data_IF_502878039067
#
_entry.id   IF_502878039067
#
_cell.length_a   1.000
_cell.length_b   1.000
_cell.length_c   1.000
_cell.angle_alpha   90.00
_cell.angle_beta   90.00
_cell.angle_gamma   90.00
#
_symmetry.space_group_name_H-M   'P 1'
#
loop_
_entity.id
_entity.type
_entity.pdbx_description
1 polymer ?
#
# COMPACT_ATOMS: atom_id res chain seq x y z
N UNK A 1 18.05 24.88 -2.38
CA UNK A 1 18.32 23.51 -1.85
C UNK A 1 16.55 22.83 -1.01
N UNK A 2 15.83 22.53 -1.99
CA UNK A 2 15.00 22.35 -1.19
C UNK A 2 14.59 20.43 -0.83
N UNK A 3 14.63 20.40 0.23
CA UNK A 3 13.88 18.83 0.85
C UNK A 3 13.26 18.63 0.29
N UNK A 4 13.26 17.57 -0.90
CA UNK A 4 12.13 17.05 -1.07
C UNK A 4 11.79 16.08 -0.75
N UNK A 5 10.72 15.35 0.45
CA UNK A 5 10.19 14.55 1.26
C UNK A 5 9.80 13.82 0.75
N UNK A 6 10.25 13.32 -0.45
CA UNK A 6 9.57 12.21 -1.35
C UNK A 6 9.19 10.88 -0.48
N UNK A 7 9.12 10.86 0.98
CA UNK A 7 8.85 9.37 1.29
C UNK A 7 6.80 9.05 1.21
N UNK A 8 6.47 7.89 1.16
CA UNK A 8 5.47 7.98 -0.06
C UNK A 8 4.37 8.22 1.18
N UNK A 9 3.21 9.42 0.72
CA UNK A 9 2.03 9.32 0.41
C UNK A 9 1.18 9.33 2.01
N UNK A 10 2.08 9.43 3.01
CA UNK A 10 1.61 10.04 4.20
C UNK A 10 0.88 11.11 4.65
N UNK A 11 -0.23 10.54 3.48
CA UNK A 11 -1.83 11.55 3.91
C UNK A 11 -3.05 11.46 4.56
N UNK A 12 -2.77 12.47 5.67
CA UNK A 12 -3.59 12.49 6.65
C UNK A 12 -5.35 12.80 6.07
N UNK A 13 -5.90 11.84 5.26
CA UNK A 13 -7.21 11.72 4.72
C UNK A 13 -8.06 11.39 5.40
N UNK A 14 -8.52 12.17 6.52
CA UNK A 14 -9.67 11.96 7.07
C UNK A 14 -10.98 11.75 6.16
N UNK A 15 -11.98 10.85 6.62
CA UNK A 15 -13.21 10.88 5.15
C UNK A 15 -13.08 10.73 4.18
N UNK A 16 -11.83 10.48 3.65
CA UNK A 16 -11.37 9.82 1.96
C UNK A 16 -12.34 8.56 1.99
N UNK A 17 -11.92 8.03 0.60
CA UNK A 17 -12.38 6.65 0.19
C UNK A 17 -11.39 5.73 0.41
N UNK A 18 -11.03 4.80 1.00
CA UNK A 18 -10.13 4.37 1.32
C UNK A 18 -8.95 3.29 0.27
N UNK A 19 -9.48 3.19 -0.66
CA UNK A 19 -9.31 3.33 -2.17
C UNK A 19 -10.13 3.09 -3.28
N UNK A 20 -9.91 2.76 -4.12
CA UNK A 20 -9.90 2.93 -5.92
C UNK A 20 -10.01 2.09 -6.42
N UNK A 21 -10.83 0.94 -5.87
CA UNK A 21 -10.73 -0.71 -6.66
C UNK A 21 -11.08 -0.45 -7.56
N UNK A 22 -10.86 -1.78 -8.53
CA UNK A 22 -11.10 -2.10 -9.39
C UNK A 22 -11.73 -3.50 -9.44
N UNK A 23 -13.08 -3.99 -10.28
CA UNK A 23 -13.86 -5.08 -10.62
C UNK A 23 -14.01 -5.16 -11.95
N UNK A 24 -13.50 -6.75 -11.88
CA UNK A 24 -13.88 -7.63 -13.52
C UNK A 24 -15.28 -8.20 -13.17
N UNK A 25 -15.87 -7.83 -14.11
CA UNK A 25 -17.23 -8.74 -14.32
C UNK A 25 -17.12 -9.83 -15.53
N UNK A 26 -16.74 -10.84 -15.60
CA UNK A 26 -16.50 -11.76 -16.83
C UNK A 26 -18.14 -11.80 -17.10
N UNK A 27 -18.80 -12.04 -16.55
CA UNK A 27 -20.58 -12.01 -17.24
C UNK A 27 -20.90 -11.05 -18.34
N UNK A 28 -20.51 -10.03 -18.13
CA UNK A 28 -20.89 -8.72 -18.49
C UNK A 28 -19.33 -8.23 -19.55
N UNK A 29 -18.44 -8.84 -19.84
CA UNK A 29 -16.99 -8.80 -19.75
C UNK A 29 -16.57 -6.95 -19.83
N UNK A 30 -16.75 -6.55 -18.50
CA UNK A 30 -16.62 -5.47 -18.62
C UNK A 30 -16.07 -4.93 -16.83
N UNK A 31 -14.81 -3.88 -16.51
CA UNK A 31 -14.04 -3.46 -15.94
C UNK A 31 -14.86 -2.56 -15.64
N UNK A 32 -14.99 -2.41 -14.32
CA UNK A 32 -15.52 -1.55 -13.41
C UNK A 32 -14.29 -0.71 -12.58
N UNK A 33 -13.94 0.91 -12.54
CA UNK A 33 -13.59 1.05 -11.78
C UNK A 33 -13.99 2.34 -10.79
N UNK A 34 -13.84 1.98 -9.39
CA UNK A 34 -14.45 3.19 -8.73
C UNK A 34 -13.13 4.39 -8.72
N UNK A 35 -13.64 5.32 -8.63
CA UNK A 35 -12.56 6.28 -8.70
C UNK A 35 -13.12 7.83 -7.57
N UNK A 36 -12.49 7.75 -6.59
CA UNK A 36 -12.25 8.54 -5.82
C UNK A 36 -12.81 10.41 -6.33
N UNK A 37 -13.51 11.65 -5.91
CA UNK A 37 -13.03 12.96 -6.03
C UNK A 37 -11.62 13.26 -5.70
N UNK A 38 -11.12 13.79 -6.54
CA UNK A 38 -9.35 13.85 -6.06
C UNK A 38 -9.15 15.48 -6.13
N UNK A 39 -8.48 16.27 -5.87
CA UNK A 39 -7.86 17.54 -6.42
C UNK A 39 -6.98 17.41 -6.63
N UNK A 40 -6.24 18.04 -8.16
CA UNK A 40 -4.80 17.78 -8.04
C UNK A 40 -4.12 19.32 -7.71
N UNK A 41 -3.11 19.36 -7.32
CA UNK A 41 -2.67 20.39 -6.86
C UNK A 41 -1.18 20.16 -7.90
N UNK A 42 -0.65 21.41 -7.72
CA UNK A 42 0.61 21.15 -8.92
C UNK A 42 2.08 21.11 -8.24
N UNK A 43 2.63 20.01 -8.35
CA UNK A 43 3.67 19.57 -7.59
C UNK A 43 3.17 18.35 -6.70
N UNK A 44 1.69 18.19 -6.60
CA UNK A 44 1.88 17.39 -5.24
C UNK A 44 0.78 15.74 -5.95
N UNK A 45 1.31 15.04 -5.39
CA UNK A 45 0.19 13.90 -5.81
C UNK A 45 -1.12 14.52 -5.13
N UNK A 46 -2.40 13.54 -5.85
CA UNK A 46 -3.98 14.36 -5.89
C UNK A 46 -4.33 14.03 -4.32
N UNK A 47 -5.12 14.78 -4.06
CA UNK A 47 -5.45 14.92 -2.71
C UNK A 47 -7.20 14.28 -2.65
N UNK A 48 -7.40 13.83 -1.45
CA UNK A 48 -8.88 13.74 -1.76
C UNK A 48 -9.88 14.69 -1.35
N UNK A 49 -10.75 14.37 -2.29
CA UNK A 49 -11.65 16.07 -2.28
C UNK A 49 -12.88 15.42 -1.50
N UNK A 50 -13.72 16.05 -0.36
CA UNK A 50 -15.16 15.28 -0.49
C UNK A 50 -15.66 15.61 -1.95
N UNK A 51 -16.74 14.05 -2.14
CA UNK A 51 -17.58 14.42 -3.07
C UNK A 51 -18.36 12.89 -3.65
N UNK A 52 -18.86 12.91 -4.83
CA UNK A 52 -19.43 11.46 -4.86
C UNK A 52 -18.56 10.84 -5.90
N UNK A 53 -18.05 9.57 -5.63
CA UNK A 53 -17.15 8.81 -6.10
C UNK A 53 -17.93 8.51 -7.83
N UNK A 54 -17.04 8.23 -8.91
CA UNK A 54 -17.82 8.11 -9.84
C UNK A 54 -16.81 6.38 -10.43
N UNK A 55 -17.51 5.77 -11.02
CA UNK A 55 -17.75 4.41 -11.76
C UNK A 55 -17.74 4.57 -13.34
N UNK A 56 -16.37 4.43 -13.41
CA UNK A 56 -16.31 4.17 -15.04
C UNK A 56 -16.07 2.89 -15.48
N UNK A 57 -16.76 2.78 -16.55
CA UNK A 57 -17.18 1.56 -17.00
C UNK A 57 -16.42 1.18 -18.24
N UNK A 58 -15.51 0.19 -18.59
CA UNK A 58 -15.28 0.01 -19.62
C UNK A 58 -15.13 -1.39 -20.28
N UNK A 59 -15.41 -1.70 -21.16
CA UNK A 59 -15.77 -2.91 -22.24
C UNK A 59 -14.32 -3.51 -22.67
N UNK A 60 -14.14 -4.41 -21.62
CA UNK A 60 -13.12 -6.02 -21.79
C UNK A 60 -12.22 -5.78 -22.93
N UNK A 61 -12.82 -5.48 -24.37
CA UNK A 61 -12.14 -5.79 -25.69
C UNK A 61 -11.79 -4.91 -25.83
N UNK A 62 -11.75 -3.57 -25.24
CA UNK A 62 -10.54 -2.21 -25.23
C UNK A 62 -10.15 -1.89 -24.54
N UNK A 63 -9.15 -3.09 -23.89
CA UNK A 63 -8.59 -2.82 -22.53
C UNK A 63 -7.17 -3.43 -23.15
N UNK A 64 -6.12 -2.84 -23.07
CA UNK A 64 -4.77 -3.49 -23.37
C UNK A 64 -3.97 -3.34 -22.25
N UNK A 65 -3.18 -4.19 -21.58
CA UNK A 65 -2.20 -4.43 -20.75
C UNK A 65 -0.76 -4.09 -21.16
N UNK A 66 -0.28 -2.92 -20.46
CA UNK A 66 0.60 -2.68 -20.93
C UNK A 66 2.68 -2.54 -19.09
N UNK A 67 2.80 -3.67 -19.29
CA UNK A 67 3.77 -3.83 -18.12
C UNK A 67 5.01 -2.86 -18.06
N UNK A 68 5.28 -1.85 -17.70
CA UNK A 68 6.19 -1.11 -18.06
C UNK A 68 6.93 -1.07 -17.05
N UNK A 69 8.26 -0.56 -17.42
CA UNK A 69 9.52 -0.55 -16.18
C UNK A 69 10.13 1.41 -16.67
N UNK A 70 9.98 1.89 -15.26
CA UNK A 70 10.59 3.29 -15.93
C UNK A 70 11.53 3.82 -14.74
N UNK A 71 13.02 3.96 -15.04
CA UNK A 71 13.99 4.61 -14.47
C UNK A 71 13.26 5.45 -13.90
N UNK A 72 13.06 6.00 -12.63
CA UNK A 72 12.63 7.58 -11.75
C UNK A 72 14.34 7.58 -11.21
N UNK A 73 14.61 8.90 -11.66
CA UNK A 73 15.45 9.48 -10.77
C UNK A 73 15.32 10.47 -10.04
N UNK A 74 15.57 10.74 -8.68
CA UNK A 74 15.17 11.33 -7.42
C UNK A 74 16.44 11.78 -7.16
N UNK A 75 17.08 13.16 -8.31
CA UNK A 75 17.76 13.79 -8.01
C UNK A 75 19.46 13.32 -7.81
N UNK A 76 19.56 12.49 -6.78
CA UNK A 76 20.76 11.20 -6.06
C UNK A 76 20.71 9.96 -6.26
N UNK A 77 19.27 9.51 -6.65
CA UNK A 77 19.25 8.22 -6.47
C UNK A 77 17.98 7.37 -7.96
N UNK A 78 18.91 6.68 -8.61
CA UNK A 78 17.79 5.87 -9.84
C UNK A 78 17.32 4.57 -9.35
N UNK A 79 16.20 4.79 -9.24
CA UNK A 79 14.88 3.41 -8.67
C UNK A 79 14.61 3.06 -10.09
N UNK A 80 14.66 1.81 -10.14
CA UNK A 80 13.58 0.99 -11.50
C UNK A 80 12.41 0.62 -10.74
N UNK A 81 11.98 1.19 -11.58
CA UNK A 81 9.97 0.79 -10.69
C UNK A 81 9.30 0.18 -12.06
N UNK A 82 8.84 -1.20 -11.82
CA UNK A 82 7.71 -1.98 -12.52
C UNK A 82 6.41 -1.65 -11.82
N UNK A 83 5.58 -1.19 -12.73
CA UNK A 83 3.90 -1.43 -12.57
C UNK A 83 3.22 -2.06 -13.90
N UNK A 84 2.30 -2.91 -13.49
CA UNK A 84 0.79 -3.25 -14.21
C UNK A 84 -0.08 -1.57 -14.13
N UNK A 85 -0.09 -1.40 -16.02
CA UNK A 85 -1.00 -0.31 -16.36
C UNK A 85 -1.89 -1.15 -17.07
N UNK A 86 -3.07 -0.70 -17.04
CA UNK A 86 -4.31 -1.15 -18.31
C UNK A 86 -4.24 0.30 -19.15
N UNK A 87 -4.40 0.17 -20.11
CA UNK A 87 -4.71 1.16 -21.53
C UNK A 87 -6.33 1.42 -21.87
N UNK A 88 -6.93 1.98 -21.51
CA UNK A 88 -8.13 1.74 -22.40
C UNK A 88 -8.17 2.22 -23.78
N UNK A 89 -8.47 1.71 -24.51
CA UNK A 89 -8.70 1.97 -26.14
C UNK A 89 -9.94 2.50 -26.76
N UNK A 90 -10.03 3.22 -27.24
CA UNK A 90 -11.31 4.31 -28.12
C UNK A 90 -11.14 3.32 -29.27
N UNK A 91 -12.53 2.67 -29.32
CA UNK A 91 -12.93 1.52 -30.07
C UNK A 91 -13.24 1.62 -31.62
N UNK A 92 -13.28 3.06 -31.84
CA UNK A 92 -12.91 3.79 -33.40
C UNK A 92 -12.04 3.85 -33.79
N UNK A 93 -10.85 5.20 -33.10
CA UNK A 93 -9.80 5.32 -33.07
C UNK A 93 -8.76 4.35 -33.04
N UNK A 94 -8.79 3.57 -31.97
CA UNK A 94 -7.53 2.61 -31.40
C UNK A 94 -6.78 3.55 -30.46
N UNK A 95 -6.79 4.52 -30.48
CA UNK A 95 -5.96 5.44 -29.70
C UNK A 95 -6.31 5.24 -27.91
N UNK A 96 -5.38 5.56 -27.04
CA UNK A 96 -5.35 5.35 -25.79
C UNK A 96 -5.98 6.56 -24.97
N UNK A 97 -7.25 6.74 -24.69
CA UNK A 97 -8.33 7.03 -23.95
C UNK A 97 -7.72 7.56 -22.67
N UNK A 98 -7.60 6.38 -21.67
CA UNK A 98 -7.05 6.76 -20.12
C UNK A 98 -5.99 5.18 -19.83
N UNK A 99 -5.43 5.57 -18.72
CA UNK A 99 -4.25 4.50 -18.75
C UNK A 99 -4.29 4.76 -16.92
N UNK A 100 -4.53 3.71 -16.02
CA UNK A 100 -4.78 3.35 -14.60
C UNK A 100 -3.84 2.27 -14.27
N UNK A 101 -3.04 2.32 -13.29
CA UNK A 101 -2.10 1.33 -12.59
C UNK A 101 -3.13 0.39 -11.95
N UNK A 102 -2.57 -0.71 -11.76
CA UNK A 102 -3.26 -2.25 -11.14
C UNK A 102 -2.45 -2.71 -10.29
N UNK A 103 -2.58 -2.95 -8.62
CA UNK A 103 -1.71 -3.85 -7.87
C UNK A 103 -0.80 -2.95 -7.28
N UNK A 104 0.25 -3.47 -6.14
CA UNK A 104 1.05 -2.17 -5.34
C UNK A 104 2.13 -1.80 -6.28
N UNK A 105 2.38 -0.45 -6.15
CA UNK A 105 3.52 0.36 -6.52
C UNK A 105 4.45 0.18 -5.74
N UNK A 106 5.22 -0.93 -5.87
CA UNK A 106 6.44 -1.07 -5.38
C UNK A 106 7.80 -0.91 -5.92
N UNK A 107 8.24 0.22 -5.87
CA UNK A 107 10.17 0.48 -6.31
C UNK A 107 11.08 -0.89 -6.06
N UNK A 108 10.99 -1.92 -5.51
CA UNK A 108 11.44 -2.95 -5.49
C UNK A 108 10.68 -4.27 -6.18
N UNK A 109 10.00 -4.22 -6.73
CA UNK A 109 9.19 -5.15 -6.77
C UNK A 109 9.63 -5.94 -8.06
N UNK A 110 9.39 -7.58 -8.42
CA UNK A 110 10.02 -8.86 -9.61
C UNK A 110 9.06 -7.92 -10.52
N UNK A 111 9.58 -7.70 -11.89
CA UNK A 111 8.99 -7.29 -13.05
C UNK A 111 7.74 -8.65 -13.43
N UNK A 112 8.58 -9.48 -13.22
CA UNK A 112 7.51 -11.00 -13.27
C UNK A 112 5.97 -10.78 -12.78
N UNK A 113 6.20 -10.53 -11.49
CA UNK A 113 5.22 -10.66 -10.58
C UNK A 113 3.93 -9.45 -10.89
N UNK A 114 4.36 -8.40 -11.80
CA UNK A 114 3.29 -7.83 -12.67
C UNK A 114 2.36 -8.54 -14.31
N UNK A 115 3.50 -9.00 -14.49
CA UNK A 115 3.32 -10.58 -15.61
C UNK A 115 1.95 -11.39 -15.14
N UNK A 116 2.37 -11.62 -13.85
CA UNK A 116 1.74 -12.84 -13.15
C UNK A 116 0.48 -12.28 -12.74
N UNK A 117 0.45 -11.09 -12.23
CA UNK A 117 -0.76 -10.22 -12.03
C UNK A 117 -1.60 -10.21 -13.18
N UNK A 118 -0.96 -9.59 -14.28
CA UNK A 118 -2.12 -9.85 -15.44
C UNK A 118 -2.45 -11.13 -16.12
N UNK A 119 -1.45 -12.21 -16.18
CA UNK A 119 -1.95 -13.40 -16.29
C UNK A 119 -3.25 -13.71 -15.64
N UNK A 120 -3.19 -13.72 -14.34
CA UNK A 120 -4.18 -13.84 -13.33
C UNK A 120 -5.42 -13.11 -13.33
N UNK A 121 -5.56 -11.64 -14.26
CA UNK A 121 -6.61 -11.06 -14.28
C UNK A 121 -7.19 -11.74 -15.75
N UNK A 122 -6.08 -11.76 -16.63
CA UNK A 122 -6.37 -12.44 -18.05
C UNK A 122 -7.60 -13.94 -18.29
N UNK A 123 -6.77 -14.50 -17.41
CA UNK A 123 -7.48 -16.19 -17.14
C UNK A 123 -8.32 -15.84 -16.54
N UNK A 124 -9.11 -15.14 -15.14
CA UNK A 124 -9.92 -14.89 -14.78
C UNK A 124 -11.34 -14.26 -15.92
N UNK A 125 -10.92 -13.54 -16.59
CA UNK A 125 -11.70 -12.63 -17.46
C UNK A 125 -12.27 -13.64 -18.57
N UNK A 126 -11.11 -14.72 -19.20
CA UNK A 126 -11.45 -15.13 -20.20
C UNK A 126 -11.86 -16.86 -20.12
N UNK A 127 -10.88 -17.76 -18.87
CA UNK A 127 -10.96 -18.85 -18.61
C UNK A 127 -11.92 -19.24 -17.88
N UNK A 128 -12.29 -18.29 -16.43
CA UNK A 128 -13.07 -18.24 -15.54
C UNK A 128 -12.22 -18.28 -14.15
N UNK A 129 -13.37 -18.54 -12.90
CA UNK A 129 -12.59 -18.15 -12.19
C UNK A 129 -11.63 -19.69 -11.69
N UNK A 130 -11.95 -20.74 -11.86
CA UNK A 130 -11.35 -22.33 -11.56
C UNK A 130 -10.23 -22.34 -12.44
N UNK A 131 -9.92 -21.48 -13.50
CA UNK A 131 -8.67 -20.84 -14.21
C UNK A 131 -7.63 -20.07 -13.16
N UNK A 132 -8.32 -19.73 -12.36
CA UNK A 132 -7.38 -18.91 -11.38
C UNK A 132 -6.78 -19.29 -9.83
N UNK A 133 -5.81 -18.68 -9.06
CA UNK A 133 -5.91 -19.40 -7.97
C UNK A 133 -6.96 -19.01 -6.83
N UNK A 134 -7.39 -19.68 -5.70
CA UNK A 134 -8.24 -19.20 -5.30
C UNK A 134 -7.95 -17.59 -4.24
N UNK A 135 -8.56 -16.37 -4.92
CA UNK A 135 -8.29 -14.96 -4.32
C UNK A 135 -8.15 -15.26 -2.28
N UNK A 136 -6.72 -15.61 -2.27
CA UNK A 136 -6.39 -14.69 -0.52
C UNK A 136 -7.67 -13.49 -0.25
N UNK A 137 -8.37 -13.94 0.03
CA UNK A 137 -9.27 -12.59 1.00
C UNK A 137 -7.89 -12.31 1.80
N UNK A 138 -7.93 -10.73 1.43
CA UNK A 138 -6.87 -9.73 2.07
C UNK A 138 -7.76 -9.15 3.07
N UNK A 139 -9.32 -9.23 3.35
CA UNK A 139 -10.07 -8.62 4.23
C UNK A 139 -9.00 -9.61 5.80
N UNK A 140 -8.05 -9.49 6.14
CA UNK A 140 -6.96 -9.40 7.25
C UNK A 140 -8.12 -7.99 7.97
N UNK A 141 -8.48 -8.67 9.62
CA UNK A 141 -8.74 -7.54 10.27
C UNK A 141 -7.58 -6.66 10.75
N UNK A 142 -7.36 -5.34 9.72
CA UNK A 142 -6.19 -4.70 10.14
C UNK A 142 -6.09 -4.11 11.32
N UNK A 143 -4.96 -4.53 12.14
CA UNK A 143 -5.22 -3.70 13.50
C UNK A 143 -4.31 -2.82 13.53
N UNK A 144 -3.80 -1.74 14.84
CA UNK A 144 -3.36 -0.71 14.63
C UNK A 144 -1.66 -1.29 15.22
N UNK A 145 -1.51 -2.47 15.25
CA UNK A 145 0.12 -3.71 15.55
C UNK A 145 0.48 -2.89 13.81
N UNK A 146 -0.75 -3.98 13.09
CA UNK A 146 -0.15 -4.22 11.82
C UNK A 146 0.08 -2.94 11.21
N UNK A 147 0.00 -1.95 11.17
CA UNK A 147 0.02 -0.27 10.54
C UNK A 147 1.71 -0.05 11.64
N UNK A 148 1.61 0.02 12.69
CA UNK A 148 3.39 0.17 13.38
C UNK A 148 4.11 -1.02 13.14
N UNK A 149 3.76 -2.34 12.85
CA UNK A 149 4.93 -3.02 11.84
C UNK A 149 5.13 -2.75 10.28
N UNK A 150 4.24 -1.96 9.48
CA UNK A 150 4.31 -1.61 8.33
C UNK A 150 5.58 0.04 8.19
N UNK A 151 5.29 0.85 9.30
CA UNK A 151 6.09 1.81 9.60
C UNK A 151 7.51 1.34 10.27
N UNK A 152 7.63 0.12 10.54
CA UNK A 152 8.77 -0.26 11.67
C UNK A 152 9.45 -0.84 10.58
N UNK A 153 11.20 0.18 10.61
CA UNK A 153 11.81 0.11 10.03
C UNK A 153 12.84 -1.40 10.01
N UNK A 154 12.80 -2.10 10.98
CA UNK A 154 13.51 -3.11 12.02
C UNK A 154 12.50 -4.78 11.11
N UNK A 155 11.01 -4.40 10.95
CA UNK A 155 10.88 -5.24 10.19
C UNK A 155 11.24 -5.84 8.65
N UNK A 156 11.89 -4.81 7.88
CA UNK A 156 12.80 -4.68 6.72
C UNK A 156 14.29 -5.35 6.63
N UNK A 157 14.16 -6.01 7.82
CA UNK A 157 15.38 -6.82 8.34
C UNK A 157 14.95 -8.25 8.29
N UNK A 158 13.74 -8.70 8.24
CA UNK A 158 13.22 -10.15 8.06
C UNK A 158 12.64 -9.94 6.32
N UNK A 159 12.40 -8.89 6.17
CA UNK A 159 11.85 -8.86 4.46
C UNK A 159 12.58 -8.96 3.42
N UNK A 160 14.34 -8.66 3.64
CA UNK A 160 14.96 -8.09 2.40
C UNK A 160 15.55 -9.73 2.48
N UNK A 161 15.44 -10.57 1.28
CA UNK A 161 15.53 -11.93 0.94
C UNK A 161 16.84 -12.11 0.10
N UNK A 162 17.13 -11.04 -0.60
CA UNK A 162 18.42 -11.69 -1.49
C UNK A 162 20.08 -10.04 -0.97
N UNK A 163 20.85 -10.16 -1.43
CA UNK A 163 22.41 -9.47 -1.85
C UNK A 163 22.74 -8.90 -0.89
N UNK A 164 23.41 -7.50 -1.18
CA UNK A 164 23.70 -6.13 -0.76
C UNK A 164 22.80 -5.50 0.07
N UNK A 165 21.28 -5.72 -0.68
CA UNK A 165 20.69 -5.34 0.51
C UNK A 165 20.01 -5.10 1.65
N UNK A 166 20.54 -6.10 2.12
CA UNK A 166 20.35 -6.97 3.68
C UNK A 166 21.33 -6.11 4.21
N UNK A 167 22.43 -5.69 3.47
CA UNK A 167 23.95 -5.07 4.58
C UNK A 167 23.10 -3.55 4.87
N UNK A 168 23.29 -2.88 3.48
CA UNK A 168 22.73 -1.57 3.75
C UNK A 168 21.37 -1.28 4.25
N UNK A 169 20.23 -2.21 4.25
CA UNK A 169 18.60 -2.08 4.79
C UNK A 169 19.35 -2.38 6.83
N UNK A 170 20.55 -2.94 6.49
CA UNK A 170 20.53 -3.31 8.38
C UNK A 170 21.06 -1.94 8.70
N UNK A 171 22.56 -1.05 7.65
CA UNK A 171 22.62 0.36 8.13
C UNK A 171 21.95 1.12 8.34
N UNK A 172 21.00 1.31 7.61
CA UNK A 172 20.16 2.18 7.43
C UNK A 172 19.08 2.01 8.70
N UNK A 173 18.52 0.37 9.05
CA UNK A 173 17.55 0.49 9.90
C UNK A 173 17.63 0.50 11.43
N UNK A 174 19.27 0.64 11.64
CA UNK A 174 19.60 1.48 13.56
C UNK A 174 19.19 2.64 13.51
N UNK A 175 19.79 3.57 12.50
CA UNK A 175 19.40 5.04 13.42
C UNK A 175 18.17 5.46 12.87
N UNK A 176 17.38 4.77 11.95
CA UNK A 176 15.97 5.02 12.16
C UNK A 176 15.10 4.64 13.38
N UNK A 177 15.59 3.84 13.86
CA UNK A 177 15.08 3.22 14.89
C UNK A 177 15.09 4.49 15.97
N UNK A 178 15.93 5.42 15.92
CA UNK A 178 15.88 6.93 16.64
C UNK A 178 14.95 7.49 16.65
N UNK A 179 13.93 7.65 15.25
CA UNK A 179 12.64 8.15 15.16
C UNK A 179 11.78 7.70 15.60
N UNK A 180 11.73 6.32 16.12
CA UNK A 180 10.67 5.97 16.66
C UNK A 180 9.44 6.47 17.27
N UNK A 181 9.70 7.66 17.85
CA UNK A 181 8.42 8.50 18.40
C UNK A 181 7.54 9.03 17.23
N UNK A 182 8.16 9.18 16.26
CA UNK A 182 7.75 10.08 14.63
C UNK A 182 6.91 8.84 14.34
N UNK A 183 7.69 7.41 13.72
CA UNK A 183 7.18 6.62 13.30
C UNK A 183 6.14 5.93 13.49
N UNK A 184 6.12 5.98 14.58
CA UNK A 184 4.90 5.51 15.72
C UNK A 184 3.49 6.47 15.55
N UNK A 185 4.03 7.76 15.93
CA UNK A 185 3.00 8.70 15.85
C UNK A 185 2.16 8.47 14.38
N UNK A 186 2.99 8.37 12.74
CA UNK A 186 2.76 8.42 11.59
C UNK A 186 1.95 6.73 11.72
N UNK A 187 2.27 5.88 12.22
CA UNK A 187 1.64 4.50 12.17
C UNK A 187 -0.15 4.65 12.61
N UNK A 188 -0.01 5.61 13.60
CA UNK A 188 -1.25 5.85 14.46
C UNK A 188 -1.81 6.67 13.40
N UNK A 189 -1.96 7.90 13.16
CA UNK A 189 -2.03 8.77 12.24
C UNK A 189 -3.01 7.91 10.96
N UNK A 190 -1.93 6.61 11.08
CA UNK A 190 -2.67 6.05 9.34
C UNK A 190 -3.81 4.76 9.81
N UNK A 191 -3.44 4.28 10.80
CA UNK A 191 -5.07 3.70 11.32
C UNK A 191 -5.88 4.14 11.82
N UNK A 192 -5.73 5.60 12.49
CA UNK A 192 -7.00 6.81 12.58
C UNK A 192 -7.44 6.87 10.83
N UNK A 193 -6.31 7.22 10.27
CA UNK A 193 -6.96 7.72 8.80
C UNK A 193 -8.26 6.22 8.11
N UNK A 194 -7.40 5.16 8.56
CA UNK A 194 -8.03 4.00 8.07
C UNK A 194 -9.17 3.62 8.92
N UNK A 195 -9.11 4.15 9.85
CA UNK A 195 -10.58 4.16 10.46
C UNK A 195 -11.72 5.13 10.01
N UNK A 196 -11.12 5.84 10.09
CA UNK A 196 -12.21 7.20 9.65
C UNK A 196 -12.21 7.23 7.90
N UNK A 197 -11.96 6.19 7.00
CA UNK A 197 -11.86 6.47 5.74
C UNK A 197 -13.24 6.00 5.47
N UNK A 198 -13.87 6.21 4.09
CA UNK A 198 -15.12 6.01 3.95
C UNK A 198 -14.93 4.47 3.31
N UNK A 199 -15.63 3.58 3.82
CA UNK A 199 -15.86 2.36 2.87
C UNK A 199 -16.43 2.32 1.30
N UNK A 200 -15.80 1.90 0.05
CA UNK A 200 -15.99 1.50 -0.98
C UNK A 200 -18.05 1.16 -0.74
N UNK A 201 -18.40 1.54 -1.68
CA UNK A 201 -20.45 1.23 -2.06
C UNK A 201 -20.16 1.28 -3.55
N UNK A 202 -20.58 0.19 -3.90
CA UNK A 202 -21.00 0.03 -5.45
C UNK A 202 -22.21 0.14 -5.67
N UNK A 203 -22.93 0.59 -4.70
CA UNK A 203 -24.66 1.24 -4.96
C UNK A 203 -25.47 -0.56 -5.80
N UNK A 204 -25.77 -0.17 -6.63
CA UNK A 204 -26.86 -1.37 -7.34
C UNK A 204 -26.16 -2.24 -7.39
N UNK A 205 -24.57 -2.37 -8.06
CA UNK A 205 -23.65 -3.64 -8.07
C UNK A 205 -23.21 -4.26 -7.22
N UNK A 206 -23.94 -3.75 -5.74
CA UNK A 206 -22.92 -4.45 -4.60
C UNK A 206 -23.76 -5.65 -4.46
N UNK A 207 -25.26 -6.29 -5.35
CA UNK A 207 -26.06 -7.06 -5.41
C UNK A 207 -25.62 -8.38 -6.47
N UNK A 208 -24.22 -7.43 -7.81
CA UNK A 208 -23.67 -8.76 -8.23
C UNK A 208 -22.30 -8.99 -8.18
N UNK A 209 -22.15 -9.43 -6.80
CA UNK A 209 -20.93 -9.95 -6.15
C UNK A 209 -21.16 -10.95 -5.94
N UNK A 210 -20.02 -11.75 -6.25
CA UNK A 210 -19.11 -13.45 -6.02
C UNK A 210 -18.70 -12.76 -4.46
N UNK A 211 -19.62 -12.61 -3.33
CA UNK A 211 -19.21 -12.72 -2.43
C UNK A 211 -18.98 -13.74 -1.47
N UNK A 212 -17.24 -14.41 -1.73
CA UNK A 212 -16.83 -15.90 -1.39
C UNK A 212 -17.66 -16.07 -0.01
N UNK A 213 -18.69 -17.60 -0.32
CA UNK A 213 -19.48 -17.33 0.55
C UNK A 213 -18.97 -17.74 1.96
N UNK A 214 -19.09 -17.26 3.19
CA UNK A 214 -17.96 -16.81 4.40
C UNK A 214 -17.78 -18.04 5.06
N UNK A 215 -18.15 -19.50 4.39
CA UNK A 215 -17.13 -21.14 4.25
C UNK A 215 -16.46 -20.87 3.60
N UNK A 216 -16.26 -20.84 2.21
CA UNK A 216 -14.99 -21.23 1.71
C UNK A 216 -13.72 -20.16 1.91
N UNK A 217 -13.04 -21.12 2.91
CA UNK A 217 -11.56 -20.80 3.51
C UNK A 217 -10.68 -21.08 2.77
N UNK A 218 -10.12 -19.61 2.31
CA UNK A 218 -9.03 -19.33 1.33
C UNK A 218 -8.22 -20.52 1.46
N UNK A 219 -8.04 -21.23 0.34
CA UNK A 219 -6.73 -22.33 0.41
C UNK A 219 -5.48 -21.85 0.41
N UNK A 220 -4.95 -21.82 1.89
CA UNK A 220 -3.92 -21.05 2.51
C UNK A 220 -2.55 -21.76 1.34
N UNK A 221 -2.32 -20.52 0.55
CA UNK A 221 -1.11 -20.57 -0.23
C UNK A 221 0.21 -20.56 0.97
N UNK A 222 1.84 -20.82 0.26
CA UNK A 222 2.37 -21.17 0.29
C UNK A 222 2.80 -19.57 1.03
N UNK A 223 2.42 -18.56 0.39
CA UNK A 223 3.44 -17.06 0.79
C UNK A 223 2.01 -16.67 1.79
N UNK A 224 1.20 -17.12 1.96
CA UNK A 224 0.06 -17.04 3.02
C UNK A 224 0.90 -17.71 4.10
N UNK A 225 1.10 -18.68 4.51
CA UNK A 225 1.89 -19.49 5.33
C UNK A 225 3.08 -19.23 6.01
N UNK A 226 3.28 -18.64 5.02
CA UNK A 226 4.94 -17.62 4.91
C UNK A 226 4.81 -16.58 6.08
N UNK A 227 3.60 -15.82 5.23
CA UNK A 227 3.24 -14.53 6.18
C UNK A 227 2.83 -14.76 7.61
N UNK A 228 2.12 -15.76 7.58
CA UNK A 228 1.52 -16.26 9.22
C UNK A 228 2.60 -16.78 10.05
N UNK A 229 3.64 -17.53 9.56
CA UNK A 229 4.07 -17.68 10.36
C UNK A 229 5.82 -16.52 10.77
N UNK A 230 5.82 -15.81 10.01
CA UNK A 230 6.34 -14.63 10.16
C UNK A 230 6.05 -13.52 11.03
N UNK A 231 4.51 -13.18 11.11
CA UNK A 231 3.64 -12.76 11.38
C UNK A 231 4.01 -12.52 13.25
N UNK A 232 4.47 -13.64 14.42
CA UNK A 232 4.94 -13.40 15.56
C UNK A 232 6.21 -12.80 15.88
N UNK A 233 6.98 -13.08 14.63
CA UNK A 233 8.82 -12.43 14.68
C UNK A 233 8.19 -10.46 14.36
N UNK A 234 7.42 -10.69 13.02
CA UNK A 234 7.06 -9.97 12.91
C UNK A 234 6.63 -8.32 14.21
N UNK A 235 5.70 -9.06 14.68
CA UNK A 235 5.08 -8.08 15.80
C UNK A 235 6.30 -8.01 16.70
N UNK A 236 7.07 -8.85 17.25
CA UNK A 236 8.33 -8.39 18.31
C UNK A 236 8.83 -7.06 18.13
N UNK A 237 9.43 -6.96 16.75
CA UNK A 237 9.99 -5.44 16.49
C UNK A 237 9.33 -4.34 16.73
N UNK A 238 7.80 -4.85 16.66
CA UNK A 238 7.11 -3.60 17.39
C UNK A 238 6.86 -3.59 18.72
N UNK A 239 6.97 -4.58 19.33
CA UNK A 239 7.53 -3.81 20.61
C UNK A 239 8.48 -3.57 21.02
N UNK A 240 9.82 -3.74 20.34
CA UNK A 240 10.80 -2.81 20.77
C UNK A 240 11.40 -1.97 20.03
N UNK A 241 10.72 -1.32 18.93
CA UNK A 241 9.85 0.11 19.14
C UNK A 241 9.46 1.03 20.02
N UNK A 242 8.73 0.43 20.59
CA UNK A 242 7.75 0.87 21.77
C UNK A 242 8.68 1.08 22.92
N UNK A 243 9.49 -0.38 23.12
CA UNK A 243 10.53 0.18 24.47
C UNK A 243 11.65 1.30 23.60
N UNK A 244 12.02 1.53 22.62
CA UNK A 244 13.00 2.14 22.30
C UNK A 244 12.35 3.57 22.58
N UNK A 245 11.24 4.18 22.10
CA UNK A 245 9.93 5.29 22.90
C UNK A 245 10.02 5.54 23.78
N UNK A 246 9.57 4.44 24.69
CA UNK A 246 9.61 4.57 25.99
C UNK A 246 10.94 5.13 26.50
N UNK A 247 11.80 4.53 26.33
CA UNK A 247 13.18 5.06 26.67
C UNK A 247 13.95 6.63 26.26
N UNK A 248 13.21 6.38 25.28
CA UNK A 248 13.65 8.07 24.86
C UNK A 248 12.79 9.09 25.54
N UNK A 249 11.77 8.81 26.13
CA UNK A 249 10.53 10.04 26.57
C UNK A 249 11.29 10.08 28.34
N UNK A 250 11.89 8.32 28.34
CA UNK A 250 12.45 8.86 29.92
C UNK A 250 13.53 9.47 30.02
N UNK A 251 14.54 9.45 29.20
CA UNK A 251 15.69 10.33 29.35
C UNK A 251 15.47 11.30 29.36
N UNK A 252 14.79 12.01 27.79
CA UNK A 252 13.97 13.56 28.12
C UNK A 252 13.86 14.01 29.20
N UNK A 253 12.57 13.44 30.03
CA UNK A 253 12.12 13.86 31.37
C UNK A 253 13.32 13.96 32.02
N UNK A 254 14.39 12.88 32.41
CA UNK A 254 15.30 13.05 33.00
C UNK A 254 16.31 14.47 32.79
N UNK A 255 16.77 14.20 31.66
CA UNK A 255 17.48 16.05 31.24
C UNK A 255 16.74 16.53 31.60
N UNK A 256 15.25 16.86 31.63
CA UNK A 256 15.39 18.19 31.77
C UNK A 256 15.05 18.36 33.49
N UNK A 257 14.99 17.40 33.92
CA UNK A 257 15.64 17.40 35.62
C UNK A 257 16.42 18.11 35.80
N UNK A 258 17.77 17.54 35.04
CA UNK A 258 18.94 17.52 35.44
C UNK A 258 19.44 19.04 35.00
N UNK A 259 18.84 19.52 34.14
CA UNK A 259 18.99 20.52 33.52
C UNK A 259 18.48 21.86 33.89
N UNK A 260 17.23 21.35 34.51
CA UNK A 260 16.30 22.41 35.57
C UNK A 260 17.48 22.78 36.95
N UNK A 261 18.26 21.51 37.55
CA UNK A 261 18.66 21.30 38.57
C UNK A 261 19.98 22.40 38.49
N UNK A 262 20.78 22.36 37.36
CA UNK A 262 21.64 23.22 36.58
C UNK A 262 21.24 24.43 36.47
N UNK A 263 20.51 24.77 36.30
CA UNK A 263 20.06 26.29 35.83
C UNK A 263 19.26 26.97 37.10
N UNK A 264 18.24 26.39 37.90
CA UNK A 264 17.97 26.86 39.04
C UNK A 264 19.15 26.79 40.24
N UNK A 265 20.21 25.97 40.38
CA UNK A 265 20.53 26.15 41.32
C UNK A 265 22.49 27.17 41.18
N UNK A 266 22.08 28.74 40.79
CA UNK A 266 22.47 29.68 41.06
C UNK A 266 21.55 30.72 41.43
#
# INVERSE_FOLDING_TARGET
>A
MAFYLSYPGYYLTFWAYESEPFRFDRTTRKLYWFRAPRRKWPGYEPIPKPGKPEIKIYDWENIRAEVTRNMVTNGNTAGRVSYLQLAVLDPASGQVLERFRIGNDSLAGPFSDRVALWETIRRFMEEGPDAVPDAVDKFQRVTLIDFWDACNPLTRLVESTTGGERLWGRILSIPATLLAPLLLLIGLCHWIAYRTARKVSWGELDTTVFKLPPTAQPKVNLAQAQFEADTPRRRRFVFILLGVFVAEVVAFFWWGLTLRRLLIGY
#
